data_IF_418924505721
#
_entry.id   IF_418924505721
#
_cell.length_a   1.000
_cell.length_b   1.000
_cell.length_c   1.000
_cell.angle_alpha   90.00
_cell.angle_beta   90.00
_cell.angle_gamma   90.00
#
_symmetry.space_group_name_H-M   'P 1'
#
loop_
_entity.id
_entity.type
_entity.pdbx_description
1 polymer ?
#
# COMPACT_ATOMS: atom_id res chain seq x y z
N UNK A 1 5.48 3.27 -17.03
CA UNK A 1 4.60 1.95 -18.13
C UNK A 1 3.86 3.07 -18.98
N UNK A 2 3.40 3.16 -20.36
CA UNK A 2 2.69 4.42 -20.80
C UNK A 2 1.37 4.77 -20.56
N UNK A 3 0.85 3.41 -20.44
CA UNK A 3 -0.76 3.70 -19.95
C UNK A 3 -1.34 4.57 -18.98
N UNK A 4 -0.22 4.53 -17.95
CA UNK A 4 -0.86 5.10 -16.85
C UNK A 4 0.04 7.27 -16.77
N UNK A 5 0.15 7.52 -18.45
CA UNK A 5 0.50 8.79 -18.30
C UNK A 5 -0.96 9.78 -18.87
N UNK A 6 -1.57 10.61 -18.74
CA UNK A 6 -2.99 10.71 -18.68
C UNK A 6 -2.99 11.16 -20.17
N UNK A 7 -2.08 12.02 -20.80
CA UNK A 7 -2.10 13.00 -22.05
C UNK A 7 -1.71 12.10 -22.84
N UNK A 8 -0.86 10.70 -22.79
CA UNK A 8 -0.60 9.34 -23.61
C UNK A 8 -2.88 8.91 -23.68
N UNK A 9 -3.28 8.37 -22.74
CA UNK A 9 -4.91 8.26 -23.17
C UNK A 9 -5.65 9.01 -23.65
N UNK A 10 -5.59 10.54 -23.82
CA UNK A 10 -6.58 11.29 -23.68
C UNK A 10 -6.27 11.63 -25.35
N UNK A 11 -4.63 11.60 -25.93
CA UNK A 11 -4.10 11.64 -26.99
C UNK A 11 -5.35 10.38 -27.74
N UNK A 12 -4.50 9.58 -27.37
CA UNK A 12 -4.78 7.63 -28.04
C UNK A 12 -6.36 8.00 -28.20
N UNK A 13 -7.36 8.01 -27.25
CA UNK A 13 -8.95 8.05 -27.53
C UNK A 13 -9.52 8.92 -28.63
N UNK A 14 -8.76 10.04 -28.73
CA UNK A 14 -9.27 11.24 -29.58
C UNK A 14 -9.00 10.82 -30.98
N UNK A 15 -7.85 10.07 -31.20
CA UNK A 15 -7.16 9.31 -32.56
C UNK A 15 -8.02 9.48 -33.49
N UNK A 16 -8.20 9.33 -34.74
CA UNK A 16 -8.88 8.53 -35.80
C UNK A 16 -8.15 7.21 -36.59
N UNK A 17 -8.54 6.39 -36.75
CA UNK A 17 -8.33 5.38 -37.13
C UNK A 17 -7.08 5.43 -38.58
N UNK A 18 -5.69 4.85 -38.46
CA UNK A 18 -4.72 5.46 -39.55
C UNK A 18 -4.29 6.54 -39.16
N UNK A 19 -4.18 7.25 -38.09
CA UNK A 19 -3.76 8.91 -37.98
C UNK A 19 -2.68 8.53 -37.05
N UNK A 20 -1.48 9.34 -37.23
CA UNK A 20 -0.39 9.64 -36.36
C UNK A 20 -0.59 10.82 -35.62
N UNK A 21 -0.48 10.19 -34.25
CA UNK A 21 -0.47 11.50 -33.13
C UNK A 21 0.60 12.66 -33.28
N UNK A 22 0.84 13.69 -32.76
CA UNK A 22 1.75 14.98 -32.43
C UNK A 22 2.62 14.11 -32.05
N UNK A 23 4.05 14.65 -31.77
CA UNK A 23 4.95 14.32 -31.00
C UNK A 23 4.68 14.81 -29.77
N UNK A 24 4.27 13.96 -28.93
CA UNK A 24 3.91 13.66 -27.19
C UNK A 24 5.40 13.62 -26.21
N UNK A 25 5.61 15.07 -25.07
CA UNK A 25 6.41 14.83 -24.18
C UNK A 25 5.67 14.10 -22.85
N UNK A 26 6.24 13.07 -22.76
CA UNK A 26 5.67 12.25 -21.82
C UNK A 26 7.45 12.29 -20.36
N UNK A 27 6.77 11.72 -19.46
CA UNK A 27 7.29 11.61 -17.99
C UNK A 27 8.78 10.92 -18.70
N UNK A 28 8.47 9.69 -19.51
CA UNK A 28 9.88 8.75 -19.69
C UNK A 28 10.64 9.32 -21.23
N UNK A 29 10.00 10.09 -21.90
CA UNK A 29 10.77 10.70 -22.81
C UNK A 29 9.72 11.55 -24.17
N UNK A 30 9.63 11.19 -25.60
CA UNK A 30 8.89 11.58 -26.63
C UNK A 30 8.54 10.10 -27.50
N UNK A 31 6.89 10.29 -27.68
CA UNK A 31 6.40 9.55 -28.45
C UNK A 31 5.74 9.99 -29.30
N UNK A 32 5.34 9.08 -30.32
CA UNK A 32 4.84 9.39 -31.58
C UNK A 32 3.75 7.76 -31.53
N UNK A 33 2.22 8.08 -31.84
CA UNK A 33 2.04 6.79 -32.11
C UNK A 33 0.40 6.79 -33.49
N UNK A 34 -0.13 5.64 -33.60
CA UNK A 34 -0.99 5.54 -34.55
C UNK A 34 -1.89 4.46 -34.34
N UNK A 35 -3.31 5.42 -34.71
CA UNK A 35 -4.10 4.56 -34.02
C UNK A 35 -5.01 3.32 -35.20
N UNK A 36 -4.23 2.01 -34.79
CA UNK A 36 -4.56 0.71 -35.79
C UNK A 36 -5.61 0.61 -36.22
N UNK A 37 -6.68 0.13 -35.28
CA UNK A 37 -8.29 -0.26 -34.98
C UNK A 37 -8.74 0.36 -34.32
N UNK A 38 -10.20 0.71 -34.01
CA UNK A 38 -11.26 1.07 -32.76
C UNK A 38 -12.20 -0.03 -32.89
N UNK A 39 -11.74 -0.68 -31.86
CA UNK A 39 -12.87 -1.72 -31.33
C UNK A 39 -13.99 -0.69 -30.84
N UNK A 40 -15.26 -0.87 -30.53
CA UNK A 40 -16.29 -0.52 -30.00
C UNK A 40 -16.30 -0.93 -28.82
N UNK A 41 -17.13 -0.78 -28.04
CA UNK A 41 -17.82 -1.33 -26.94
C UNK A 41 -18.84 -2.02 -27.24
N UNK A 42 -18.33 -3.08 -26.56
CA UNK A 42 -19.78 -4.13 -26.66
C UNK A 42 -19.73 -4.92 -25.42
N UNK A 43 -21.30 -5.74 -25.21
CA UNK A 43 -21.31 -6.59 -24.02
C UNK A 43 -20.55 -8.14 -24.42
N UNK A 44 -19.73 -8.39 -24.19
CA UNK A 44 -19.10 -9.98 -24.65
C UNK A 44 -20.37 -11.20 -24.16
N UNK A 45 -20.54 -11.89 -25.77
CA UNK A 45 -21.61 -12.88 -25.35
C UNK A 45 -20.61 -14.06 -24.08
N UNK A 46 -21.80 -14.53 -24.02
CA UNK A 46 -21.42 -15.93 -22.94
C UNK A 46 -20.04 -16.51 -23.38
N UNK A 47 -20.51 -17.08 -24.61
CA UNK A 47 -19.17 -17.84 -25.03
C UNK A 47 -17.71 -17.04 -24.91
N UNK A 48 -17.41 -15.52 -25.22
CA UNK A 48 -16.41 -14.87 -25.30
C UNK A 48 -16.03 -14.54 -23.73
N UNK A 49 -17.07 -14.28 -22.70
CA UNK A 49 -16.88 -14.01 -21.15
C UNK A 49 -16.84 -15.18 -20.34
N UNK A 50 -16.98 -16.40 -20.89
CA UNK A 50 -16.66 -17.89 -20.35
C UNK A 50 -15.61 -18.15 -19.37
N UNK A 51 -14.42 -17.95 -19.99
CA UNK A 51 -13.28 -18.14 -19.58
C UNK A 51 -13.10 -17.25 -18.28
N UNK A 52 -13.55 -15.84 -18.67
CA UNK A 52 -12.88 -14.93 -17.59
C UNK A 52 -13.72 -14.88 -16.23
N UNK A 53 -15.28 -14.93 -16.42
CA UNK A 53 -16.03 -15.93 -15.65
C UNK A 53 -15.71 -16.90 -14.86
N UNK A 54 -15.49 -17.98 -15.57
CA UNK A 54 -14.46 -18.43 -14.71
C UNK A 54 -13.52 -18.88 -14.09
N UNK A 55 -13.06 -17.80 -14.62
CA UNK A 55 -11.62 -17.64 -13.73
C UNK A 55 -12.03 -16.64 -12.11
N UNK A 56 -12.67 -15.60 -12.73
CA UNK A 56 -13.71 -14.74 -11.62
C UNK A 56 -14.35 -15.72 -10.22
N UNK A 57 -15.02 -16.73 -10.75
CA UNK A 57 -15.21 -17.05 -9.79
C UNK A 57 -14.81 -18.16 -9.30
N UNK A 58 -13.62 -18.85 -10.13
CA UNK A 58 -12.87 -19.50 -9.29
C UNK A 58 -11.70 -18.85 -8.20
N UNK A 59 -11.56 -17.68 -8.51
CA UNK A 59 -10.41 -16.77 -7.25
C UNK A 59 -11.52 -16.21 -6.15
N UNK A 60 -13.04 -16.17 -6.39
CA UNK A 60 -14.17 -15.71 -5.41
C UNK A 60 -13.88 -16.88 -4.39
N UNK A 61 -14.45 -17.86 -5.29
CA UNK A 61 -14.29 -19.36 -4.06
C UNK A 61 -13.25 -19.49 -3.65
N UNK A 62 -11.83 -19.63 -4.01
CA UNK A 62 -10.84 -19.84 -3.86
C UNK A 62 -10.74 -18.68 -2.09
N UNK A 63 -11.07 -17.36 -2.22
CA UNK A 63 -10.91 -16.53 -1.35
C UNK A 63 -11.50 -16.88 -0.47
N UNK A 64 -13.12 -17.45 -0.48
CA UNK A 64 -13.46 -17.65 0.50
C UNK A 64 -13.42 -19.00 1.40
N UNK A 65 -13.18 -20.01 0.83
CA UNK A 65 -12.80 -21.21 1.28
C UNK A 65 -11.10 -21.33 2.07
N UNK A 66 -10.52 -20.01 1.11
CA UNK A 66 -8.95 -20.06 2.07
C UNK A 66 -9.22 -18.96 3.54
N UNK A 67 -10.31 -17.96 3.92
CA UNK A 67 -10.89 -17.18 4.48
C UNK A 67 -11.61 -18.28 5.57
N UNK A 68 -12.37 -19.11 5.38
CA UNK A 68 -12.62 -20.19 6.08
C UNK A 68 -11.68 -21.07 6.87
N UNK A 69 -10.76 -21.19 5.93
CA UNK A 69 -9.81 -22.55 6.35
C UNK A 69 -9.03 -21.84 7.35
N UNK A 70 -8.30 -20.31 7.27
CA UNK A 70 -7.60 -19.45 8.11
C UNK A 70 -8.87 -19.36 9.62
N UNK A 71 -9.53 -18.90 9.24
CA UNK A 71 -10.43 -19.02 10.74
C UNK A 71 -10.99 -20.11 11.47
N UNK A 72 -10.84 -21.47 10.65
CA UNK A 72 -10.90 -22.27 11.20
C UNK A 72 -9.43 -22.93 12.18
N UNK A 73 -8.40 -22.57 11.25
CA UNK A 73 -6.93 -22.79 11.98
C UNK A 73 -6.75 -21.92 13.10
N UNK A 74 -7.03 -20.96 13.31
CA UNK A 74 -6.93 -19.81 14.37
C UNK A 74 -8.17 -20.49 15.55
N UNK A 75 -9.17 -21.12 15.12
CA UNK A 75 -10.04 -21.70 16.32
C UNK A 75 -9.22 -22.89 17.10
N UNK A 76 -8.76 -24.15 15.93
CA UNK A 76 -8.42 -25.30 16.43
C UNK A 76 -6.90 -25.06 17.32
N UNK A 77 -5.77 -23.76 16.70
CA UNK A 77 -4.98 -22.95 17.60
C UNK A 77 -5.31 -22.45 19.36
N UNK A 78 -6.53 -21.89 18.92
CA UNK A 78 -7.14 -21.58 20.36
C UNK A 78 -7.67 -22.62 21.14
N UNK A 79 -7.99 -23.24 20.46
CA UNK A 79 -8.22 -24.93 21.56
C UNK A 79 -7.18 -25.61 21.65
N UNK A 80 -5.80 -25.29 21.22
CA UNK A 80 -4.66 -25.50 21.83
C UNK A 80 -3.49 -26.51 21.07
N UNK A 81 -4.15 -26.57 19.44
CA UNK A 81 -3.31 -27.09 18.78
C UNK A 81 -1.91 -26.37 18.65
N UNK A 82 -0.79 -26.92 18.14
CA UNK A 82 0.33 -25.98 17.58
C UNK A 82 0.21 -25.23 16.28
N UNK A 83 0.26 -24.14 16.00
CA UNK A 83 0.68 -23.73 14.98
C UNK A 83 1.29 -24.36 13.75
N UNK A 84 2.13 -24.77 14.19
CA UNK A 84 3.01 -25.71 13.44
C UNK A 84 2.81 -26.88 12.88
N UNK A 85 1.20 -27.54 13.15
CA UNK A 85 0.90 -28.86 12.82
C UNK A 85 0.07 -28.44 11.40
N UNK A 86 0.35 -27.12 11.07
CA UNK A 86 -0.50 -26.85 9.89
C UNK A 86 0.81 -26.82 8.63
N UNK A 87 2.21 -26.90 8.88
CA UNK A 87 2.96 -26.86 8.19
C UNK A 87 2.92 -27.56 6.47
N UNK A 88 2.24 -28.27 6.97
CA UNK A 88 2.06 -29.40 5.39
C UNK A 88 0.47 -28.85 4.75
N UNK A 89 -0.09 -27.78 4.91
CA UNK A 89 -1.18 -27.08 4.27
C UNK A 89 -0.93 -25.91 3.60
N UNK A 90 -0.04 -24.98 4.73
CA UNK A 90 0.01 -24.01 4.33
C UNK A 90 1.94 -23.61 4.93
N UNK A 91 2.62 -22.57 4.44
CA UNK A 91 3.86 -22.53 4.47
C UNK A 91 3.90 -21.82 6.13
N UNK A 92 4.96 -22.57 6.62
CA UNK A 92 4.85 -22.19 8.04
C UNK A 92 6.72 -21.33 8.28
N UNK A 93 6.74 -20.37 8.86
CA UNK A 93 7.88 -19.60 9.16
C UNK A 93 7.86 -19.00 10.40
N UNK A 94 9.02 -19.62 11.18
CA UNK A 94 9.47 -18.51 12.24
C UNK A 94 10.20 -17.51 11.79
N UNK A 95 9.88 -16.73 12.25
CA UNK A 95 10.72 -15.02 11.77
C UNK A 95 11.54 -15.19 13.38
N UNK A 96 12.74 -14.26 12.99
CA UNK A 96 13.47 -13.99 14.12
C UNK A 96 13.54 -12.79 14.23
N UNK A 97 14.27 -12.04 15.42
CA UNK A 97 13.34 -10.72 15.90
C UNK A 97 13.36 -9.71 14.86
N UNK A 98 11.93 -8.77 14.61
CA UNK A 98 11.73 -8.05 14.12
C UNK A 98 11.29 -6.49 14.48
N UNK A 99 11.76 -5.87 14.03
CA UNK A 99 11.73 -3.97 14.13
C UNK A 99 10.65 -3.78 13.44
N UNK A 100 10.29 -2.06 13.89
CA UNK A 100 9.15 -1.70 12.78
C UNK A 100 9.53 -1.62 11.39
N UNK A 101 10.92 -1.29 11.31
CA UNK A 101 11.86 -1.03 9.98
C UNK A 101 12.38 -2.17 9.63
N UNK A 102 11.89 -3.20 10.37
CA UNK A 102 12.21 -4.58 9.48
C UNK A 102 11.88 -5.19 7.93
N UNK A 103 12.66 -5.70 6.80
CA UNK A 103 11.90 -6.53 5.85
C UNK A 103 11.42 -8.06 6.19
N UNK A 104 10.03 -8.08 5.87
CA UNK A 104 9.67 -9.42 6.21
C UNK A 104 9.80 -10.14 5.39
N UNK A 105 10.05 -11.28 4.88
CA UNK A 105 9.89 -12.41 3.58
C UNK A 105 8.70 -12.95 4.01
N UNK A 106 8.28 -12.97 2.61
CA UNK A 106 6.69 -12.96 2.22
C UNK A 106 5.78 -12.49 2.89
N UNK A 107 6.09 -10.81 2.89
CA UNK A 107 5.40 -10.01 2.75
C UNK A 107 5.54 -8.84 1.98
N UNK A 108 4.41 -8.23 1.05
CA UNK A 108 4.61 -7.30 -0.21
C UNK A 108 5.01 -6.34 0.53
N UNK A 109 5.77 -5.16 -0.44
CA UNK A 109 6.21 -3.64 0.36
C UNK A 109 4.84 -3.19 0.82
N UNK A 110 3.60 -3.26 0.20
CA UNK A 110 2.29 -2.39 0.02
C UNK A 110 2.00 -3.08 1.27
N UNK A 111 1.92 -4.14 1.54
CA UNK A 111 1.27 -4.59 2.94
C UNK A 111 2.02 -4.81 4.33
N UNK A 112 3.19 -4.43 4.19
CA UNK A 112 4.39 -4.36 5.25
C UNK A 112 3.92 -3.72 6.46
N UNK A 113 3.48 -2.65 6.44
CA UNK A 113 2.81 -1.66 7.05
C UNK A 113 1.75 -1.99 7.85
N UNK A 114 0.55 -2.62 7.30
CA UNK A 114 -0.56 -3.44 7.69
C UNK A 114 0.12 -4.50 8.63
N UNK A 115 0.61 -5.56 8.13
CA UNK A 115 0.84 -6.34 8.76
C UNK A 115 2.42 -6.09 10.31
N UNK A 116 2.97 -5.02 10.25
CA UNK A 116 3.76 -4.73 10.99
C UNK A 116 3.08 -4.10 12.42
N UNK A 117 1.91 -3.09 11.80
CA UNK A 117 0.68 -2.82 12.68
C UNK A 117 0.21 -3.83 13.42
N UNK A 118 -0.12 -4.88 13.03
CA UNK A 118 -1.25 -5.89 13.71
C UNK A 118 -0.35 -6.72 14.45
N UNK A 119 0.99 -6.92 14.09
CA UNK A 119 2.12 -7.79 14.57
C UNK A 119 2.19 -6.76 16.27
N UNK A 120 2.54 -5.66 16.41
CA UNK A 120 2.92 -5.04 17.42
C UNK A 120 1.92 -4.36 18.18
N UNK A 121 0.70 -4.71 17.54
CA UNK A 121 -0.30 -4.25 18.49
C UNK A 121 -0.85 -5.32 19.39
N UNK A 122 -0.29 -7.07 18.93
CA UNK A 122 -1.04 -8.13 20.08
C UNK A 122 -0.02 -8.04 20.41
N UNK A 123 -0.09 -8.72 22.08
CA UNK A 123 0.49 -8.74 23.34
C UNK A 123 1.21 -10.58 22.94
N UNK A 124 2.31 -10.32 23.48
CA UNK A 124 2.88 -11.54 24.04
C UNK A 124 2.10 -13.02 23.99
N UNK A 125 2.52 -14.19 23.43
CA UNK A 125 1.75 -15.67 23.43
C UNK A 125 0.70 -15.41 22.79
N UNK A 126 0.02 -14.20 22.25
CA UNK A 126 -1.09 -14.11 21.62
C UNK A 126 -1.32 -14.45 19.86
N UNK A 127 -2.15 -14.92 19.23
CA UNK A 127 -2.31 -15.11 18.12
C UNK A 127 -3.30 -14.47 17.35
N UNK A 128 -2.90 -13.63 16.14
CA UNK A 128 -3.42 -12.81 15.46
C UNK A 128 -4.85 -13.93 14.67
N UNK A 129 -5.71 -13.00 14.45
CA UNK A 129 -6.90 -13.01 13.59
C UNK A 129 -6.50 -13.38 12.53
N UNK A 130 -7.29 -14.15 11.03
CA UNK A 130 -6.74 -14.07 10.33
C UNK A 130 -6.35 -12.68 9.34
N UNK A 131 -5.15 -12.56 8.97
CA UNK A 131 -4.51 -11.14 7.95
C UNK A 131 -5.31 -11.52 6.27
N UNK A 132 -5.72 -10.77 5.99
CA UNK A 132 -5.63 -10.87 4.21
C UNK A 132 -4.66 -9.53 3.87
N UNK A 133 -4.07 -10.21 2.88
CA UNK A 133 -2.79 -9.14 2.72
C UNK A 133 -3.03 -9.42 0.46
N UNK A 134 -2.03 -8.91 0.16
CA UNK A 134 -1.93 -9.01 -1.50
C UNK A 134 -1.83 -10.53 -1.61
N UNK A 135 -1.15 -10.99 -1.04
CA UNK A 135 -0.67 -12.90 -1.29
C UNK A 135 -1.28 -13.40 -0.67
N UNK A 136 -2.40 -13.61 0.35
CA UNK A 136 -3.02 -14.53 0.85
C UNK A 136 -3.49 -14.12 2.19
N UNK A 137 -3.86 -14.98 2.80
CA UNK A 137 -3.97 -14.97 4.39
C UNK A 137 -3.18 -15.44 5.38
N UNK A 138 -2.51 -14.47 5.98
CA UNK A 138 -1.89 -14.58 7.40
C UNK A 138 -1.94 -14.55 8.55
N UNK A 139 -1.54 -16.12 9.29
CA UNK A 139 -1.92 -15.86 11.13
C UNK A 139 -0.78 -15.87 11.58
N UNK A 140 -0.42 -15.18 12.51
CA UNK A 140 0.70 -14.95 13.41
C UNK A 140 0.47 -14.94 15.09
N UNK A 141 1.82 -15.66 15.47
CA UNK A 141 1.45 -16.35 16.74
C UNK A 141 2.83 -15.57 17.52
N UNK A 142 3.03 -14.28 17.98
CA UNK A 142 3.82 -13.72 19.25
C UNK A 142 4.44 -14.01 19.89
N UNK A 143 5.59 -14.81 19.67
CA UNK A 143 6.30 -15.46 20.80
C UNK A 143 7.10 -14.88 21.89
N UNK A 144 7.68 -13.73 21.72
CA UNK A 144 8.21 -13.13 22.58
C UNK A 144 8.57 -11.56 22.52
N UNK A 145 8.10 -10.61 22.97
CA UNK A 145 8.22 -9.24 23.28
C UNK A 145 9.77 -8.52 24.07
N UNK A 146 10.41 -8.20 23.03
CA UNK A 146 11.97 -7.20 24.06
C UNK A 146 11.71 -5.83 23.80
N UNK A 147 11.25 -5.24 25.09
CA UNK A 147 11.60 -3.61 25.34
C UNK A 147 12.93 -3.52 25.27
N UNK A 148 13.52 -2.90 25.00
CA UNK A 148 14.93 -2.45 25.07
C UNK A 148 14.82 -1.30 26.33
N UNK A 149 14.32 -1.51 27.32
CA UNK A 149 14.73 -0.08 28.63
C UNK A 149 15.48 0.54 29.11
N UNK A 150 16.84 -0.22 28.86
CA UNK A 150 17.92 -0.15 29.17
C UNK A 150 18.21 0.54 28.10
N UNK A 151 18.18 0.41 27.06
CA UNK A 151 18.72 1.31 25.89
C UNK A 151 17.46 3.08 25.74
N UNK A 152 16.37 2.62 25.63
CA UNK A 152 15.16 3.87 25.99
C UNK A 152 15.67 5.11 27.09
N UNK A 153 16.68 4.30 28.11
CA UNK A 153 16.63 5.01 29.47
C UNK A 153 17.84 6.49 29.01
N UNK A 154 19.11 5.48 27.90
CA UNK A 154 19.97 6.14 27.59
C UNK A 154 19.59 6.89 26.86
N UNK A 155 18.17 6.75 25.91
CA UNK A 155 17.66 8.07 24.67
C UNK A 155 16.75 8.73 25.05
N UNK A 156 16.32 8.42 26.13
CA UNK A 156 15.05 8.96 26.29
C UNK A 156 15.13 10.80 26.32
N UNK A 157 16.19 11.49 26.98
CA UNK A 157 16.49 13.05 26.91
C UNK A 157 16.82 13.16 25.49
N UNK A 158 17.31 12.49 24.68
CA UNK A 158 17.36 12.54 23.12
C UNK A 158 16.27 12.89 22.24
N UNK A 159 15.53 11.54 22.20
CA UNK A 159 14.11 11.66 21.97
C UNK A 159 12.69 12.59 22.56
N UNK A 160 13.08 13.04 23.65
CA UNK A 160 12.20 14.35 24.32
C UNK A 160 12.56 15.39 23.79
N UNK A 161 13.84 15.39 23.57
CA UNK A 161 14.62 17.04 22.82
C UNK A 161 13.88 17.02 21.42
N UNK A 162 14.44 15.88 20.63
CA UNK A 162 13.68 15.81 19.14
C UNK A 162 12.11 15.76 18.77
N UNK A 163 11.37 14.71 20.13
CA UNK A 163 9.98 15.30 20.04
C UNK A 163 9.04 16.49 20.09
N UNK A 164 10.06 17.28 21.23
CA UNK A 164 9.89 18.58 22.12
C UNK A 164 10.09 19.62 20.41
N UNK A 165 10.60 19.56 19.80
CA UNK A 165 11.60 19.84 18.59
C UNK A 165 10.62 19.91 17.06
N UNK A 166 10.01 18.96 17.49
CA UNK A 166 9.37 18.76 15.76
C UNK A 166 7.71 19.02 16.59
N UNK A 167 7.34 19.01 17.31
CA UNK A 167 5.50 19.38 18.34
C UNK A 167 5.70 21.17 17.75
N UNK A 168 7.05 21.28 18.28
CA UNK A 168 6.92 23.13 18.69
C UNK A 168 6.79 23.65 16.76
N UNK A 169 7.78 23.04 15.92
CA UNK A 169 7.76 22.67 14.42
C UNK A 169 6.27 22.81 13.93
N UNK A 170 5.54 21.48 13.92
CA UNK A 170 4.36 21.02 13.78
C UNK A 170 3.39 22.15 14.25
N UNK A 171 3.58 22.83 15.48
CA UNK A 171 2.74 23.80 15.75
C UNK A 171 2.81 25.17 15.11
N UNK A 172 4.07 25.47 15.18
CA UNK A 172 4.37 26.96 15.01
C UNK A 172 3.83 26.84 13.23
N UNK A 173 3.91 26.22 12.65
CA UNK A 173 3.70 25.85 10.87
C UNK A 173 1.64 25.98 11.05
N UNK A 174 1.07 25.34 11.73
CA UNK A 174 0.17 24.89 11.66
C UNK A 174 -0.55 26.69 11.87
N UNK A 175 -0.02 27.39 13.29
CA UNK A 175 -0.37 28.93 13.73
C UNK A 175 -0.17 29.86 12.43
N UNK A 176 0.90 29.47 11.80
CA UNK A 176 1.40 30.25 10.64
C UNK A 176 0.23 30.57 9.52
N UNK A 177 0.28 29.42 9.16
CA UNK A 177 -0.82 28.97 8.03
C UNK A 177 -2.32 29.76 8.89
N UNK A 178 -2.88 29.73 9.64
CA UNK A 178 -4.04 30.16 9.97
C UNK A 178 -3.87 31.89 10.20
N UNK A 179 -2.83 32.31 10.68
CA UNK A 179 -2.54 33.79 10.70
C UNK A 179 -2.17 34.26 9.26
N UNK A 180 -1.78 33.39 8.18
CA UNK A 180 -2.00 33.67 6.50
C UNK A 180 -3.02 34.14 6.31
N UNK A 181 -3.69 33.08 6.60
CA UNK A 181 -5.00 32.92 6.11
C UNK A 181 -6.24 33.94 6.29
N UNK A 182 -5.87 34.77 7.75
CA UNK A 182 -6.77 35.66 8.61
C UNK A 182 -6.21 36.79 7.63
N UNK A 183 -5.19 36.95 7.46
CA UNK A 183 -4.20 38.53 7.29
C UNK A 183 -4.55 38.87 5.74
N UNK A 184 -4.58 40.38 5.65
CA UNK A 184 -4.95 41.28 4.55
C UNK A 184 -3.42 40.80 4.15
N UNK A 185 -3.35 40.18 3.06
CA UNK A 185 -2.10 39.94 2.59
C UNK A 185 -1.89 40.40 0.80
N UNK A 186 -1.35 41.42 0.83
CA UNK A 186 -1.08 42.18 -0.76
C UNK A 186 0.39 41.58 -0.93
N UNK A 187 0.02 40.94 -1.87
CA UNK A 187 1.23 40.17 -2.72
C UNK A 187 2.25 41.64 -3.75
N UNK A 188 2.93 42.35 -3.57
CA UNK A 188 3.71 42.95 -4.19
C UNK A 188 4.75 42.62 -5.40
N UNK A 189 5.01 40.99 -5.12
CA UNK A 189 6.21 40.30 -5.60
C UNK A 189 6.18 40.90 -7.24
N UNK A 190 5.48 40.37 -7.51
CA UNK A 190 5.11 40.35 -9.49
C UNK A 190 5.55 42.14 -9.81
N UNK A 191 5.79 43.03 -8.54
CA UNK A 191 6.33 44.29 -9.49
C UNK A 191 7.75 44.47 -9.60
N UNK A 192 8.54 43.64 -9.04
CA UNK A 192 10.04 43.36 -8.41
C UNK A 192 10.36 42.11 -9.24
N UNK A 193 10.24 41.41 -9.75
CA UNK A 193 10.18 40.09 -10.27
C UNK A 193 9.07 39.45 -11.20
N UNK A 194 9.50 40.26 -12.82
CA UNK A 194 8.54 39.30 -14.12
C UNK A 194 8.59 37.74 -14.14
N UNK A 195 8.37 37.10 -13.63
CA UNK A 195 7.63 35.59 -14.30
C UNK A 195 8.90 35.36 -15.57
N UNK A 196 9.96 35.42 -15.44
CA UNK A 196 10.70 34.43 -15.93
C UNK A 196 10.08 34.15 -17.48
N UNK A 197 9.93 33.88 -18.73
CA UNK A 197 8.92 33.16 -19.79
C UNK A 197 9.58 31.81 -20.15
#
# INVERSE_FOLDING_TARGET
GLLWEPRFNDVAFSLKVGKISPVLKLSEGYCIMMLKEKKPAYIPSWKEAKDKVIERVSWEKAEKITAQRASDIVKEVRDGKALSSFAKEWEYHTLNSISRNSWIRGISVQDRDRFIKTIFSLPEGKLSDPLLLSDGYYIVKILKRKIPFAQFAKEKDRFYKELLKRKKDEFLSSWFAKVREKAKIVDNTSLFFPASS
#
